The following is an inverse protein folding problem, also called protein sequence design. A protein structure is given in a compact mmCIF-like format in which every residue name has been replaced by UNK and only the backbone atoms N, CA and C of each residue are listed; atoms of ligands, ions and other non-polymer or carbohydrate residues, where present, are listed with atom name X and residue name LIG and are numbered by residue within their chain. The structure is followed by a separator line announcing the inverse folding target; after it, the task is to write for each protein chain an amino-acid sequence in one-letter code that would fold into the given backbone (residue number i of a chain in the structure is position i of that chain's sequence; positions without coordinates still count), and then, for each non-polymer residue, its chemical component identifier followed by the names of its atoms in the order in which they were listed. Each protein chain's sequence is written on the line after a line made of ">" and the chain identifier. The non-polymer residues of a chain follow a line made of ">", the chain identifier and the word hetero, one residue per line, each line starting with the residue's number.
data_IF_340370731236
#
_entry.id   IF_340370731236
#
_cell.length_a   1.000
_cell.length_b   1.000
_cell.length_c   1.000
_cell.angle_alpha   90.00
_cell.angle_beta   90.00
_cell.angle_gamma   90.00
#
_symmetry.space_group_name_H-M   'P 1'
#
loop_
_entity.id
_entity.type
_entity.pdbx_description
1 polymer ?
#
# COMPACT_ATOMS: atom_id res chain seq x y z
N UNK A 1 7.79 9.82 17.67
CA UNK A 1 8.41 8.00 18.31
C UNK A 1 6.99 6.94 17.89
N UNK A 2 7.87 6.20 16.86
CA UNK A 2 6.77 5.35 16.68
C UNK A 2 6.67 4.04 17.37
N UNK A 3 7.40 3.97 18.22
CA UNK A 3 7.87 2.51 18.49
C UNK A 3 6.51 1.87 19.00
N UNK A 4 6.44 0.61 18.81
CA UNK A 4 5.06 -0.16 19.44
C UNK A 4 3.60 -0.01 18.52
N UNK A 5 3.96 0.52 17.22
CA UNK A 5 3.14 1.07 15.74
C UNK A 5 3.30 0.01 14.86
N UNK A 6 2.39 -0.41 14.49
CA UNK A 6 2.68 -1.27 13.23
C UNK A 6 2.25 -0.40 11.65
N UNK A 7 3.20 -0.33 11.04
CA UNK A 7 2.86 0.78 9.87
C UNK A 7 2.73 -0.43 8.47
N UNK A 8 1.79 -0.71 7.32
CA UNK A 8 1.48 -1.72 6.63
C UNK A 8 1.64 -0.48 5.64
N UNK A 9 2.67 -1.05 4.47
CA UNK A 9 2.64 0.18 3.29
C UNK A 9 2.69 -0.92 1.88
N UNK A 10 1.47 -0.17 1.54
CA UNK A 10 1.61 -0.90 0.32
C UNK A 10 1.76 -0.35 -0.85
N UNK A 11 2.60 -0.94 -1.65
CA UNK A 11 3.63 -0.41 -2.77
C UNK A 11 2.67 -0.89 -4.44
N UNK A 12 2.14 -0.24 -5.31
CA UNK A 12 1.73 0.10 -6.57
C UNK A 12 2.68 -0.03 -7.44
N UNK A 13 2.78 -0.49 -8.82
CA UNK A 13 3.79 -0.23 -9.63
C UNK A 13 3.56 1.43 -10.42
N UNK A 14 4.68 1.87 -10.09
CA UNK A 14 4.92 3.18 -10.41
C UNK A 14 7.01 3.15 -10.02
N UNK A 15 7.29 4.28 -11.30
CA UNK A 15 8.90 4.97 -10.92
C UNK A 15 8.92 5.50 -9.28
N UNK A 16 8.06 5.94 -8.87
CA UNK A 16 8.53 6.67 -7.57
C UNK A 16 8.53 5.71 -6.42
N UNK A 17 8.26 4.36 -6.91
CA UNK A 17 8.17 3.48 -6.15
C UNK A 17 9.86 3.08 -4.49
N UNK A 18 10.92 3.69 -5.87
CA UNK A 18 12.33 3.63 -5.02
C UNK A 18 12.07 4.86 -3.58
N UNK A 19 10.87 6.16 -3.75
CA UNK A 19 10.75 6.66 -2.71
C UNK A 19 10.43 5.86 -1.80
N UNK A 20 9.73 4.44 -1.18
CA UNK A 20 8.83 4.23 -0.59
C UNK A 20 9.95 3.85 -0.12
N UNK A 21 11.22 3.07 -0.42
CA UNK A 21 12.27 2.51 0.15
C UNK A 21 12.59 3.30 1.26
N UNK A 22 12.91 4.63 0.60
CA UNK A 22 13.39 5.45 1.86
C UNK A 22 12.32 6.13 2.64
N UNK A 23 10.86 6.00 2.88
CA UNK A 23 9.85 6.44 3.52
C UNK A 23 10.05 4.92 4.66
N UNK A 24 10.14 3.88 4.03
CA UNK A 24 10.42 2.62 4.89
C UNK A 24 11.73 3.04 6.21
N UNK A 25 12.89 3.14 5.53
CA UNK A 25 14.00 3.59 6.49
C UNK A 25 13.50 4.60 7.81
N UNK A 26 13.06 5.56 7.17
CA UNK A 26 12.77 6.81 7.73
C UNK A 26 11.90 5.86 9.17
N UNK A 27 10.47 5.19 8.65
CA UNK A 27 9.85 4.65 9.64
C UNK A 27 10.35 3.83 10.56
N UNK A 28 11.28 2.93 10.06
CA UNK A 28 12.27 1.59 10.94
C UNK A 28 13.14 2.75 11.79
N UNK A 29 13.80 3.94 11.32
CA UNK A 29 14.23 4.52 12.26
C UNK A 29 13.64 5.17 13.54
N UNK A 30 12.51 5.60 13.37
CA UNK A 30 11.20 5.79 14.20
C UNK A 30 10.99 4.36 15.43
N UNK A 31 11.47 3.53 15.19
CA UNK A 31 10.92 2.83 15.62
C UNK A 31 9.98 2.06 15.63
N UNK A 32 9.18 2.28 14.40
CA UNK A 32 7.82 1.20 13.83
C UNK A 32 8.11 0.01 13.21
N UNK A 33 7.47 -0.90 13.59
CA UNK A 33 7.50 -2.74 12.84
C UNK A 33 6.45 -2.60 11.33
N UNK A 34 7.78 -2.24 10.38
CA UNK A 34 6.83 -1.66 8.95
C UNK A 34 6.83 -3.07 8.30
N UNK A 35 5.46 -3.68 7.67
CA UNK A 35 5.68 -4.33 6.74
C UNK A 35 4.93 -3.76 5.39
N UNK A 36 5.44 -4.64 4.80
CA UNK A 36 5.35 -4.27 3.26
C UNK A 36 4.54 -5.09 2.36
N UNK A 37 3.71 -5.05 1.20
CA UNK A 37 2.97 -5.46 0.43
C UNK A 37 2.63 -4.35 -0.60
N UNK A 38 3.63 -5.46 -1.78
CA UNK A 38 3.71 -5.52 -2.99
C UNK A 38 2.22 -5.52 -4.07
N UNK A 39 2.57 -5.32 -4.99
CA UNK A 39 1.66 -5.24 -5.69
C UNK A 39 2.46 -6.27 -7.49
N UNK A 40 2.26 -7.46 -7.53
CA UNK A 40 3.25 -7.90 -8.97
C UNK A 40 3.97 -7.08 -9.46
N UNK A 41 3.31 -5.93 -10.06
CA UNK A 41 3.58 -5.18 -11.08
C UNK A 41 4.77 -4.18 -10.34
N UNK A 42 4.65 -4.05 -9.15
CA UNK A 42 5.74 -3.32 -8.33
C UNK A 42 7.09 -3.77 -8.41
N UNK A 43 6.79 -5.10 -8.61
CA UNK A 43 8.27 -5.73 -7.96
C UNK A 43 9.32 -5.40 -9.71
N UNK A 44 8.42 -4.86 -10.54
CA UNK A 44 9.38 -3.94 -11.69
C UNK A 44 9.88 -3.04 -11.53
N UNK A 45 9.72 -2.51 -10.51
CA UNK A 45 10.21 -0.97 -10.16
C UNK A 45 11.19 -0.83 -9.47
N UNK A 46 11.40 -2.04 -8.26
CA UNK A 46 11.69 -2.38 -7.25
C UNK A 46 11.78 -3.46 -6.56
N UNK A 47 12.85 -4.06 -6.10
CA UNK A 47 13.01 -5.77 -5.44
C UNK A 47 12.44 -5.69 -4.03
N UNK A 48 11.58 -6.24 -3.78
CA UNK A 48 11.06 -7.01 -2.49
C UNK A 48 12.22 -7.33 -1.62
N UNK A 49 13.44 -7.61 -2.36
CA UNK A 49 14.48 -7.56 -1.36
C UNK A 49 15.08 -6.29 -0.36
N UNK A 50 14.51 -5.45 -0.89
CA UNK A 50 15.41 -4.13 -0.89
C UNK A 50 14.01 -3.73 0.85
N UNK A 51 13.16 -4.36 0.53
CA UNK A 51 12.15 -3.48 1.64
C UNK A 51 12.02 -5.11 2.57
N UNK A 52 13.16 -5.93 2.56
CA UNK A 52 13.07 -7.00 3.34
C UNK A 52 14.11 -6.50 4.39
N UNK A 53 15.18 -6.33 3.49
CA UNK A 53 16.52 -5.83 4.35
C UNK A 53 16.47 -4.41 5.01
N UNK A 54 15.31 -3.51 4.54
CA UNK A 54 14.98 -2.18 5.18
C UNK A 54 14.18 -2.63 6.76
N UNK A 55 13.51 -3.42 6.78
CA UNK A 55 12.51 -3.24 7.81
C UNK A 55 12.19 -4.61 8.46
N UNK A 56 13.13 -6.04 7.94
CA UNK A 56 13.66 -6.75 8.82
C UNK A 56 12.10 -8.15 9.14
N UNK A 57 11.30 -7.40 8.05
CA UNK A 57 10.18 -8.56 7.70
C UNK A 57 10.61 -9.38 6.35
N UNK A 58 9.12 -9.82 5.79
CA UNK A 58 9.33 -10.59 4.93
C UNK A 58 8.40 -9.92 3.79
N UNK A 59 8.85 -9.13 2.47
CA UNK A 59 7.98 -8.46 1.58
C UNK A 59 6.81 -9.37 1.28
N UNK A 60 5.52 -9.31 2.01
CA UNK A 60 4.87 -10.23 0.45
C UNK A 60 4.23 -9.70 -0.76
N UNK A 61 4.20 -10.68 -1.71
CA UNK A 61 4.24 -9.74 -3.07
C UNK A 61 3.30 -10.74 -3.48
N UNK A 62 2.10 -9.48 -4.24
CA UNK A 62 0.40 -10.12 -4.80
C UNK A 62 1.09 -11.13 -6.11
N UNK A 63 0.50 -12.17 -5.67
CA UNK A 63 1.20 -13.19 -6.36
C UNK A 63 -0.46 -13.83 -6.97
N UNK A 64 -0.77 -14.95 -8.20
CA UNK A 64 -2.00 -15.67 -8.50
C UNK A 64 -1.73 -17.16 -7.33
N UNK A 65 -0.90 -17.29 -5.99
CA UNK A 65 -0.55 -18.34 -5.74
C UNK A 65 -2.11 -18.09 -5.00
N UNK A 66 -3.01 -19.57 -5.06
CA UNK A 66 -3.92 -20.03 -4.25
C UNK A 66 -3.48 -20.69 -3.37
N UNK A 67 -2.30 -20.45 -2.43
CA UNK A 67 -1.89 -20.89 -0.83
C UNK A 67 -2.67 -20.20 0.53
N UNK A 68 -3.65 -21.24 0.67
CA UNK A 68 -4.42 -20.75 1.54
C UNK A 68 -3.96 -20.01 2.90
N UNK A 69 -2.45 -19.89 3.01
CA UNK A 69 -1.58 -19.40 4.10
C UNK A 69 -1.65 -17.74 3.62
N UNK A 70 -1.74 -17.36 2.34
CA UNK A 70 -1.74 -16.12 1.98
C UNK A 70 -3.05 -15.57 2.45
N UNK A 71 -4.34 -15.88 2.82
CA UNK A 71 -5.55 -15.07 3.22
C UNK A 71 -5.32 -14.87 4.86
N UNK A 72 -4.34 -15.59 5.23
CA UNK A 72 -4.90 -15.39 6.85
C UNK A 72 -3.43 -14.20 7.16
N UNK A 73 -2.25 -14.66 6.82
CA UNK A 73 -1.65 -13.40 6.80
C UNK A 73 -2.08 -12.34 6.85
N UNK A 74 -2.57 -11.90 5.41
CA UNK A 74 -3.07 -10.64 5.27
C UNK A 74 -3.98 -10.09 6.51
N UNK A 75 -5.11 -10.78 6.49
CA UNK A 75 -6.50 -10.58 7.50
C UNK A 75 -5.09 -10.10 8.93
N UNK A 76 -4.53 -10.84 9.21
CA UNK A 76 -3.92 -11.00 10.71
C UNK A 76 -2.94 -9.43 10.82
N UNK A 77 -2.20 -9.47 9.31
CA UNK A 77 -1.63 -7.64 9.30
C UNK A 77 -2.64 -6.74 8.83
N UNK A 78 -3.46 -7.10 8.48
CA UNK A 78 -4.76 -6.01 8.75
C UNK A 78 -5.36 -5.52 9.94
N UNK A 79 -5.53 -6.66 10.88
CA UNK A 79 -6.18 -6.42 11.89
C UNK A 79 -4.84 -5.73 12.82
N UNK A 80 -3.71 -6.27 13.27
CA UNK A 80 -2.71 -5.44 13.66
C UNK A 80 -2.20 -4.18 13.46
N UNK A 81 -2.20 -3.82 11.96
CA UNK A 81 -2.10 -2.44 11.53
C UNK A 81 -2.30 -1.32 12.19
N UNK A 82 -1.52 -0.15 12.73
CA UNK A 82 -2.17 0.70 13.07
C UNK A 82 -2.19 2.06 12.22
N UNK A 83 -0.90 2.07 11.13
CA UNK A 83 -1.30 3.15 10.35
C UNK A 83 -1.30 1.96 8.81
N UNK A 84 -2.26 2.47 7.84
CA UNK A 84 -1.83 1.85 6.53
C UNK A 84 -2.12 3.15 5.13
N UNK A 85 -0.53 2.79 4.57
CA UNK A 85 -0.39 3.84 3.81
C UNK A 85 -0.12 3.01 2.13
N UNK A 86 -0.60 3.12 1.54
CA UNK A 86 -0.73 3.31 -0.01
C UNK A 86 0.12 3.99 -0.54
N UNK A 87 1.53 3.79 -1.11
CA UNK A 87 1.77 4.48 -1.70
C UNK A 87 3.24 4.15 -2.23
N UNK A 88 3.61 4.43 -3.76
CA UNK A 88 2.58 4.83 -4.56
C UNK A 88 1.60 4.24 -5.07
N UNK A 89 0.25 5.11 -5.06
CA UNK A 89 -0.92 4.40 -5.91
C UNK A 89 -1.16 4.86 -7.15
N UNK A 90 -1.01 3.35 -8.12
CA UNK A 90 -1.51 3.62 -9.18
C UNK A 90 -2.92 4.12 -9.30
N UNK A 91 -3.16 4.47 -10.74
CA UNK A 91 -4.55 4.95 -11.15
C UNK A 91 -5.76 3.45 -10.79
N UNK A 92 -4.96 2.58 -11.32
CA UNK A 92 -5.62 1.02 -11.24
C UNK A 92 -6.18 0.51 -9.68
N UNK A 93 -4.77 0.30 -8.51
CA UNK A 93 -5.32 0.57 -7.28
C UNK A 93 -6.38 1.18 -6.59
N UNK A 94 -6.19 2.92 -7.01
CA UNK A 94 -7.12 3.77 -6.79
C UNK A 94 -8.59 3.45 -7.25
N UNK A 95 -8.53 3.00 -8.06
CA UNK A 95 -9.76 2.71 -9.15
C UNK A 95 -10.40 1.54 -8.11
N UNK A 96 -10.02 0.46 -7.79
CA UNK A 96 -10.40 -0.81 -7.03
C UNK A 96 -10.68 -0.60 -5.77
N UNK A 97 -9.68 0.48 -5.15
CA UNK A 97 -10.17 0.28 -3.53
C UNK A 97 -11.25 1.54 -3.42
N UNK A 98 -11.71 2.46 -4.52
CA UNK A 98 -12.91 2.96 -4.50
C UNK A 98 -14.22 2.57 -5.13
N UNK A 99 -13.59 1.62 -5.69
CA UNK A 99 -15.09 0.37 -6.24
C UNK A 99 -15.28 -0.78 -5.48
N UNK A 100 -14.54 -1.09 -3.85
CA UNK A 100 -14.22 -2.05 -3.52
C UNK A 100 -14.08 -3.29 -3.90
N UNK A 101 -13.28 -3.20 -4.91
CA UNK A 101 -12.88 -4.40 -5.56
C UNK A 101 -11.84 -5.00 -4.90
N UNK A 102 -11.98 -6.27 -4.29
CA UNK A 102 -10.54 -7.10 -3.77
C UNK A 102 -10.13 -8.28 -4.88
N UNK A 103 -9.87 -8.46 -4.94
CA UNK A 103 -9.24 -9.08 -6.40
C UNK A 103 -7.63 -9.33 -6.36
N UNK A 104 -7.07 -8.78 -5.20
CA UNK A 104 -5.73 -9.39 -4.94
C UNK A 104 -5.15 -9.06 -3.42
N UNK A 105 -4.07 -9.34 -2.60
CA UNK A 105 -3.80 -9.52 -1.98
C UNK A 105 -3.80 -7.89 -1.20
N UNK A 106 -3.01 -7.06 -2.06
CA UNK A 106 -3.51 -5.48 -1.41
C UNK A 106 -4.88 -4.73 -1.87
N UNK A 107 -5.53 -5.09 -2.35
CA UNK A 107 -7.08 -4.57 -2.15
C UNK A 107 -7.66 -5.38 -0.77
N UNK A 108 -7.54 -6.66 -1.00
CA UNK A 108 -8.23 -7.40 0.14
C UNK A 108 -7.91 -6.98 1.71
N UNK A 109 -6.27 -6.72 1.78
CA UNK A 109 -5.64 -6.55 2.83
C UNK A 109 -6.57 -4.83 3.43
N UNK A 110 -6.39 -3.57 2.39
CA UNK A 110 -6.77 -2.75 2.73
C UNK A 110 -8.52 -2.56 2.77
N UNK A 111 -9.34 -3.59 2.23
CA UNK A 111 -10.88 -3.47 2.62
C UNK A 111 -10.90 -3.99 3.53
N UNK A 112 -10.24 -4.63 4.44
CA UNK A 112 -10.36 -5.59 5.77
C UNK A 112 -9.92 -4.63 6.96
N UNK A 113 -9.17 -3.76 6.87
CA UNK A 113 -8.39 -3.02 7.47
C UNK A 113 -9.22 -1.91 7.90
N UNK A 114 -9.64 -1.50 9.48
CA UNK A 114 -9.84 -0.53 10.45
C UNK A 114 -8.85 0.87 10.79
N UNK A 115 -7.86 1.05 10.36
CA UNK A 115 -6.54 1.55 11.06
C UNK A 115 -7.05 3.11 9.92
N UNK A 116 -6.40 3.62 10.11
CA UNK A 116 -6.34 5.28 9.70
C UNK A 116 -5.77 4.81 8.18
N UNK A 117 -6.16 5.17 7.11
CA UNK A 117 -5.35 5.00 5.90
C UNK A 117 -5.28 6.21 4.65
N UNK A 118 -4.10 5.89 4.80
CA UNK A 118 -3.19 7.29 3.52
C UNK A 118 -3.32 6.82 2.13
N UNK A 119 -3.21 7.92 1.02
CA UNK A 119 -3.06 7.26 -0.32
C UNK A 119 -2.26 8.85 -0.95
N UNK A 120 -1.05 7.84 -1.52
CA UNK A 120 -0.27 8.40 -2.22
C UNK A 120 0.08 8.68 -4.06
N UNK A 121 -1.22 9.26 -4.33
CA UNK A 121 -1.44 9.25 -6.06
C UNK A 121 -0.21 9.23 -6.49
N UNK A 122 0.44 8.32 -7.41
CA UNK A 122 1.77 8.76 -8.67
C UNK A 122 1.29 7.90 -10.11
N UNK A 123 1.03 8.91 -10.98
CA UNK A 123 0.37 8.95 -11.79
C UNK A 123 1.02 9.87 -13.27
N UNK A 124 1.06 9.68 -14.47
CA UNK A 124 1.29 10.69 -15.33
C UNK A 124 0.35 11.84 -15.37
N UNK A 125 0.16 13.05 -15.32
CA UNK A 125 -0.45 14.10 -15.43
C UNK A 125 -2.11 13.93 -15.96
N UNK A 126 -2.02 13.47 -17.11
CA UNK A 126 -3.36 12.76 -18.28
C UNK A 126 -3.75 11.79 -17.17
N UNK A 127 -3.59 11.04 -16.54
CA UNK A 127 -4.13 10.70 -15.93
C UNK A 127 -4.63 10.88 -14.47
N UNK A 128 -4.08 11.36 -14.02
CA UNK A 128 -4.40 12.00 -12.44
C UNK A 128 -5.49 13.10 -13.37
N UNK A 129 -5.07 13.97 -14.23
CA UNK A 129 -6.53 14.79 -14.63
C UNK A 129 -7.56 14.54 -14.66
N UNK A 130 -8.00 12.97 -15.73
CA UNK A 130 -8.95 12.57 -15.62
C UNK A 130 -10.11 12.48 -14.71
N UNK A 131 -11.52 13.04 -15.07
CA UNK A 131 -12.17 13.02 -13.94
C UNK A 131 -12.78 11.66 -13.41
N UNK A 132 -12.61 10.45 -14.07
CA UNK A 132 -12.91 9.24 -13.34
C UNK A 132 -11.97 9.17 -12.20
N UNK A 133 -10.58 9.46 -12.97
CA UNK A 133 -9.48 9.36 -11.76
C UNK A 133 -9.74 10.33 -10.60
N UNK A 134 -10.15 11.27 -10.87
CA UNK A 134 -10.15 12.13 -9.62
C UNK A 134 -11.55 12.15 -8.86
N UNK A 135 -12.74 11.61 -9.15
CA UNK A 135 -14.03 11.25 -8.61
C UNK A 135 -13.77 9.70 -7.76
N UNK A 136 -12.85 9.43 -8.33
CA UNK A 136 -12.01 7.57 -7.46
C UNK A 136 -11.83 8.78 -6.07
N UNK A 137 -10.52 9.15 -6.09
CA UNK A 137 -10.21 10.13 -5.15
C UNK A 137 -10.85 10.82 -4.26
N UNK A 138 -12.13 11.53 -5.02
CA UNK A 138 -12.36 12.15 -3.85
C UNK A 138 -13.76 11.08 -3.11
N UNK A 139 -13.72 9.83 -3.94
CA UNK A 139 -14.83 8.93 -3.56
C UNK A 139 -13.81 8.02 -2.07
N UNK A 140 -12.70 8.30 -2.39
CA UNK A 140 -11.80 7.34 -1.27
C UNK A 140 -11.71 8.60 0.12
N UNK A 141 -11.30 9.44 -0.18
CA UNK A 141 -11.32 10.72 0.72
C UNK A 141 -13.05 10.83 1.56
N UNK A 142 -14.01 10.60 0.76
CA UNK A 142 -15.33 10.12 1.45
C UNK A 142 -15.49 9.08 2.65
N UNK A 143 -15.04 8.03 1.86
CA UNK A 143 -14.68 7.20 3.17
C UNK A 143 -13.70 7.14 3.92
N UNK A 144 -13.09 8.19 3.91
CA UNK A 144 -12.01 7.79 5.32
C UNK A 144 -10.62 8.05 4.71
N UNK A 145 -10.00 7.69 3.63
CA UNK A 145 -8.82 7.57 2.94
C UNK A 145 -8.45 9.15 3.18
N UNK A 146 -6.41 9.20 3.61
CA UNK A 146 -6.29 11.12 3.91
C UNK A 146 -5.77 10.89 2.01
N UNK A 147 -5.66 11.76 1.61
CA UNK A 147 -4.70 11.80 0.46
C UNK A 147 -3.58 12.71 0.47
N UNK A 148 -2.19 12.13 0.46
CA UNK A 148 -1.34 12.68 0.36
C UNK A 148 -0.51 13.02 -0.55
N UNK A 149 -0.42 14.32 -1.10
CA UNK A 149 0.54 15.10 -2.20
C UNK A 149 1.71 14.91 -2.42
N UNK A 150 2.58 14.03 -2.85
CA UNK A 150 4.01 13.55 -2.65
C UNK A 150 4.68 15.14 -3.21
#
# INVERSE_FOLDING_TARGET
>A
MLAGKTVLLCVSGSIAAYKIAYLASALVKQHADVHVIMTENATNFINPITFETLTSNKCLVDTFDRNFQFNVEHVALAKRADIFMVAPASANVIGKMANGIADDMLTTTILAAKCPKYVSPAMNTNMFENPIVQDNIKKLEHYGFQDRKS
#
